data_IF_730795085350
#
_entry.id   IF_730795085350
#
_cell.length_a   1.000
_cell.length_b   1.000
_cell.length_c   1.000
_cell.angle_alpha   90.00
_cell.angle_beta   90.00
_cell.angle_gamma   90.00
#
_symmetry.space_group_name_H-M   'P 1'
#
loop_
_entity.id
_entity.type
_entity.pdbx_description
1 polymer ?
#
# COMPACT_ATOMS: atom_id res chain seq x y z
N UNK A 1 0.53 -2.96 16.62
CA UNK A 1 1.33 -2.57 15.55
C UNK A 1 2.68 -1.80 16.06
N UNK A 2 2.28 -1.38 17.07
CA UNK A 2 3.74 -0.21 17.98
C UNK A 2 4.45 -0.99 19.09
N UNK A 3 4.82 -2.33 19.14
CA UNK A 3 5.51 -3.31 19.86
C UNK A 3 6.83 -3.75 18.55
N UNK A 4 6.06 -4.01 17.56
CA UNK A 4 6.79 -4.76 16.56
C UNK A 4 8.19 -3.81 15.68
N UNK A 5 8.39 -3.39 16.10
CA UNK A 5 9.70 -2.34 15.71
C UNK A 5 11.08 -3.79 15.74
N UNK A 6 11.13 -4.37 16.36
CA UNK A 6 12.58 -5.42 16.59
C UNK A 6 12.08 -6.40 16.12
N UNK A 7 11.23 -7.12 15.45
CA UNK A 7 10.44 -7.96 14.45
C UNK A 7 10.60 -7.77 12.61
N UNK A 8 10.21 -6.22 13.04
CA UNK A 8 10.44 -5.78 11.62
C UNK A 8 12.13 -5.43 11.07
N UNK A 9 13.02 -4.87 12.24
CA UNK A 9 14.24 -5.34 11.71
C UNK A 9 15.00 -6.75 11.92
N UNK A 10 14.89 -7.38 12.38
CA UNK A 10 14.95 -9.02 11.82
C UNK A 10 14.13 -9.60 10.73
N UNK A 11 13.39 -8.81 9.86
CA UNK A 11 12.84 -9.32 8.91
C UNK A 11 14.13 -8.77 7.49
N UNK A 12 14.41 -7.02 8.37
CA UNK A 12 15.26 -6.32 7.40
C UNK A 12 16.53 -7.25 6.92
N UNK A 13 16.79 -7.85 8.46
CA UNK A 13 18.31 -8.37 8.21
C UNK A 13 17.90 -9.56 7.42
N UNK A 14 17.44 -10.41 7.63
CA UNK A 14 16.84 -11.64 7.40
C UNK A 14 16.67 -11.80 5.21
N UNK A 15 16.01 -10.56 4.86
CA UNK A 15 15.23 -10.66 3.84
C UNK A 15 16.38 -9.82 2.88
N UNK A 16 17.61 -8.74 3.79
CA UNK A 16 18.20 -7.50 3.30
C UNK A 16 17.67 -6.70 2.56
N UNK A 17 16.48 -6.37 3.05
CA UNK A 17 15.43 -5.15 2.90
C UNK A 17 16.59 -3.97 2.66
N UNK A 18 15.78 -2.99 2.36
CA UNK A 18 16.35 -1.11 2.82
C UNK A 18 15.84 -1.46 4.16
N UNK A 19 17.18 0.15 4.57
CA UNK A 19 16.94 -0.37 6.09
C UNK A 19 15.42 1.45 6.42
N UNK A 20 14.58 0.31 7.06
CA UNK A 20 13.21 1.39 7.29
C UNK A 20 12.57 1.02 8.90
N UNK A 21 12.13 2.06 9.43
CA UNK A 21 11.75 1.99 10.56
C UNK A 21 10.41 1.42 10.16
N UNK A 22 9.45 0.61 11.10
CA UNK A 22 8.37 0.04 11.26
C UNK A 22 6.94 1.00 11.18
N UNK A 23 7.78 2.64 11.91
CA UNK A 23 6.67 3.61 11.36
C UNK A 23 6.48 4.41 10.10
N UNK A 24 7.67 4.23 9.71
CA UNK A 24 8.03 5.18 8.38
C UNK A 24 7.58 4.05 6.89
N UNK A 25 6.98 2.68 7.20
CA UNK A 25 6.33 2.07 6.07
C UNK A 25 5.06 1.60 6.81
N UNK A 26 4.71 1.49 7.74
CA UNK A 26 3.51 0.81 8.37
C UNK A 26 2.50 2.03 8.89
N UNK A 27 1.23 2.59 7.91
CA UNK A 27 1.14 3.62 8.80
C UNK A 27 -0.39 2.75 9.24
N UNK A 28 -0.24 2.22 10.53
CA UNK A 28 -1.49 1.23 10.88
C UNK A 28 -2.98 2.21 11.27
N UNK A 29 -2.89 3.31 11.61
CA UNK A 29 -4.13 3.87 12.30
C UNK A 29 -4.52 4.70 10.81
N UNK A 30 -4.09 4.28 9.85
CA UNK A 30 -4.95 4.94 8.34
C UNK A 30 -5.49 3.69 8.15
N UNK A 31 -4.90 2.58 8.29
CA UNK A 31 -5.16 1.26 7.55
C UNK A 31 -6.81 0.84 8.40
N UNK A 32 -6.84 1.19 9.46
CA UNK A 32 -7.69 0.72 11.02
C UNK A 32 -8.65 1.77 10.15
N UNK A 33 -8.70 3.31 9.67
CA UNK A 33 -9.54 4.03 9.21
C UNK A 33 -10.18 3.62 8.00
N UNK A 34 -9.57 2.78 7.24
CA UNK A 34 -10.35 3.23 5.98
C UNK A 34 -10.66 1.96 5.97
N UNK A 35 -10.18 0.47 6.58
CA UNK A 35 -10.52 -0.61 6.08
C UNK A 35 -12.04 -1.30 7.38
N UNK A 36 -11.80 -0.40 8.36
CA UNK A 36 -12.91 -0.08 9.16
C UNK A 36 -14.34 0.36 9.18
N UNK A 37 -14.39 1.24 7.86
CA UNK A 37 -15.41 2.12 7.61
C UNK A 37 -17.14 1.03 7.38
N UNK A 38 -17.87 1.46 7.88
CA UNK A 38 -19.21 0.07 7.31
C UNK A 38 -19.63 0.20 5.92
N UNK A 39 -18.86 1.76 5.09
CA UNK A 39 -19.26 1.48 4.09
C UNK A 39 -18.25 1.62 3.03
N UNK A 40 -17.92 1.62 1.56
CA UNK A 40 -17.18 2.12 0.77
C UNK A 40 -17.83 3.35 0.10
N UNK A 41 -17.31 4.29 -0.34
CA UNK A 41 -17.46 5.44 -1.29
C UNK A 41 -16.84 4.60 -2.31
N UNK A 42 -17.67 5.46 -3.33
CA UNK A 42 -17.68 5.25 -4.74
C UNK A 42 -18.11 6.30 -5.37
N UNK A 43 -16.78 6.73 -6.43
CA UNK A 43 -16.53 7.79 -6.94
C UNK A 43 -17.19 8.15 -8.79
N UNK A 44 -17.59 9.09 -8.86
CA UNK A 44 -17.58 8.98 -10.12
C UNK A 44 -16.61 9.63 -11.24
N UNK A 45 -16.34 8.99 -12.28
CA UNK A 45 -15.30 9.52 -13.32
C UNK A 45 -15.72 10.18 -14.51
N UNK A 46 -17.13 10.52 -14.63
CA UNK A 46 -17.63 10.83 -15.64
C UNK A 46 -17.17 12.31 -16.25
N UNK A 47 -17.18 12.96 -15.49
CA UNK A 47 -16.31 14.04 -15.51
C UNK A 47 -15.07 14.18 -16.66
N UNK A 48 -14.25 13.61 -15.56
CA UNK A 48 -13.19 13.46 -16.10
C UNK A 48 -13.19 12.61 -17.62
N UNK A 49 -13.78 11.58 -17.91
CA UNK A 49 -14.12 10.78 -19.28
C UNK A 49 -14.36 11.80 -20.57
N UNK A 50 -15.72 12.86 -19.70
CA UNK A 50 -16.36 13.94 -20.81
C UNK A 50 -15.41 14.86 -21.30
N UNK A 51 -14.24 15.10 -20.05
CA UNK A 51 -13.08 16.07 -20.99
C UNK A 51 -11.81 15.37 -21.17
N UNK A 52 -11.80 13.95 -21.71
CA UNK A 52 -10.89 12.89 -22.53
C UNK A 52 -10.18 12.25 -21.93
N UNK A 53 -10.50 12.67 -20.15
CA UNK A 53 -9.47 11.28 -19.92
C UNK A 53 -9.91 9.90 -19.65
N UNK A 54 -9.64 9.20 -20.57
CA UNK A 54 -10.22 7.74 -20.79
C UNK A 54 -9.41 6.92 -20.03
N UNK A 55 -8.50 7.01 -19.61
CA UNK A 55 -7.47 6.06 -18.96
C UNK A 55 -7.89 5.51 -17.81
N UNK A 56 -7.79 4.22 -17.31
CA UNK A 56 -8.40 3.14 -16.31
C UNK A 56 -6.99 1.96 -15.62
N UNK A 57 -7.46 1.81 -14.68
CA UNK A 57 -6.84 0.22 -14.33
C UNK A 57 -7.78 -0.78 -14.00
N UNK A 58 -7.58 -2.06 -14.13
CA UNK A 58 -8.10 -3.14 -13.39
C UNK A 58 -7.73 -2.49 -12.29
N UNK A 59 -8.05 -2.73 -11.01
CA UNK A 59 -7.63 -2.58 -9.18
C UNK A 59 -6.95 -3.70 -9.24
N UNK A 60 -7.16 -5.11 -9.28
CA UNK A 60 -6.64 -6.12 -8.75
C UNK A 60 -5.10 -6.14 -9.28
N UNK A 61 -5.22 -6.33 -10.51
CA UNK A 61 -3.72 -5.83 -11.32
C UNK A 61 -3.15 -4.88 -11.21
N UNK A 62 -3.30 -3.63 -10.61
CA UNK A 62 -3.03 -2.73 -10.07
C UNK A 62 -2.52 -3.11 -8.41
N UNK A 63 -3.17 -3.60 -7.65
CA UNK A 63 -2.65 -3.50 -6.43
C UNK A 63 -1.41 -4.48 -6.73
N UNK A 64 -1.22 -5.81 -6.85
CA UNK A 64 -0.66 -6.92 -7.34
C UNK A 64 0.82 -6.10 -8.03
N UNK A 65 0.96 -4.94 -8.95
CA UNK A 65 1.79 -4.15 -9.56
C UNK A 65 2.61 -3.93 -8.43
N UNK A 66 1.81 -2.99 -7.52
CA UNK A 66 2.46 -2.23 -6.30
C UNK A 66 2.82 -3.07 -5.32
N UNK A 67 2.61 -4.22 -5.29
CA UNK A 67 2.69 -5.50 -4.32
C UNK A 67 4.49 -5.78 -4.80
N UNK A 68 4.65 -6.63 -6.50
CA UNK A 68 5.19 -6.78 -6.77
C UNK A 68 6.76 -5.63 -6.90
N UNK A 69 6.20 -4.11 -7.04
CA UNK A 69 7.24 -3.22 -7.32
C UNK A 69 8.24 -2.97 -6.07
N UNK A 70 7.10 -3.41 -4.66
CA UNK A 70 7.89 -2.95 -3.67
C UNK A 70 8.39 -4.28 -3.22
N UNK A 71 8.26 -5.21 -3.53
CA UNK A 71 9.21 -6.25 -3.83
C UNK A 71 10.35 -6.43 -4.33
N UNK A 72 10.60 -5.79 -5.66
CA UNK A 72 11.27 -5.57 -6.02
C UNK A 72 12.50 -4.37 -5.94
N UNK A 73 11.78 -3.14 -4.61
CA UNK A 73 12.69 -2.06 -4.49
C UNK A 73 12.88 -3.06 -2.99
N UNK A 74 12.92 -3.97 -2.47
CA UNK A 74 13.35 -5.06 -1.40
C UNK A 74 12.81 -3.68 -0.08
N UNK A 75 11.58 -3.28 -0.60
CA UNK A 75 11.01 -2.74 0.77
C UNK A 75 9.95 -3.23 1.53
N UNK A 76 9.73 -4.69 0.90
CA UNK A 76 9.27 -5.88 1.33
C UNK A 76 10.21 -7.08 0.88
N UNK A 77 10.05 -8.52 1.47
CA UNK A 77 10.12 -9.72 1.03
C UNK A 77 9.32 -10.22 -0.18
#
# INVERSE_FOLDING_TARGET
MKDKGPVWDAIIEEHNLVPTKLEDIGNWWFVDLTLNKPFSSVLSMNKSKELGFLSFRNTEASILHWIDKMQRKKVIP
#
